data_IF_674365389944
#
_entry.id   IF_674365389944
#
_cell.length_a   1.000
_cell.length_b   1.000
_cell.length_c   1.000
_cell.angle_alpha   90.00
_cell.angle_beta   90.00
_cell.angle_gamma   90.00
#
_symmetry.space_group_name_H-M   'P 1'
#
loop_
_entity.id
_entity.type
_entity.pdbx_description
1 polymer ?
#
# COMPACT_ATOMS: atom_id res chain seq x y z
N UNK A 1 22.84 17.51 -30.16
CA UNK A 1 22.53 15.96 -30.19
C UNK A 1 22.29 16.24 -31.84
N UNK A 2 22.88 14.47 -32.38
CA UNK A 2 22.94 14.54 -33.78
C UNK A 2 21.32 13.65 -34.06
N UNK A 3 21.07 14.15 -35.60
CA UNK A 3 19.70 13.72 -36.23
C UNK A 3 19.85 12.38 -36.05
N UNK A 4 20.82 11.47 -35.92
CA UNK A 4 20.52 10.21 -36.08
C UNK A 4 20.60 9.72 -34.25
N UNK A 5 20.82 10.68 -33.56
CA UNK A 5 20.11 10.51 -32.29
C UNK A 5 18.88 10.87 -32.04
N UNK A 6 18.13 11.25 -32.69
CA UNK A 6 16.88 11.97 -32.55
C UNK A 6 16.03 10.54 -33.38
N UNK A 7 16.68 10.26 -34.61
CA UNK A 7 16.14 9.02 -35.16
C UNK A 7 16.06 7.96 -34.48
N UNK A 8 16.91 7.61 -34.10
CA UNK A 8 16.90 6.65 -32.67
C UNK A 8 15.99 6.27 -31.24
N UNK A 9 15.79 7.85 -30.68
CA UNK A 9 14.98 7.97 -29.82
C UNK A 9 13.20 8.00 -30.55
N UNK A 10 13.36 8.69 -31.80
CA UNK A 10 11.93 8.59 -32.16
C UNK A 10 11.08 6.93 -32.47
N UNK A 11 12.41 6.24 -33.56
CA UNK A 11 12.37 4.82 -33.41
C UNK A 11 12.13 3.97 -31.80
N UNK A 12 12.53 4.35 -30.90
CA UNK A 12 12.55 3.77 -29.29
C UNK A 12 11.22 4.32 -29.06
N UNK A 13 10.49 5.31 -29.09
CA UNK A 13 9.23 6.04 -29.11
C UNK A 13 7.91 5.46 -29.91
N UNK A 14 8.21 5.47 -30.96
CA UNK A 14 7.25 4.66 -31.50
C UNK A 14 7.08 3.24 -32.04
N UNK A 15 8.18 2.37 -31.26
CA UNK A 15 8.28 0.98 -30.88
C UNK A 15 7.88 0.56 -29.56
N UNK A 16 7.40 1.30 -28.40
CA UNK A 16 7.01 1.66 -27.33
C UNK A 16 5.66 1.50 -27.67
N UNK A 17 5.39 0.56 -27.21
CA UNK A 17 4.08 -0.10 -27.41
C UNK A 17 2.59 1.06 -26.53
N UNK A 18 1.72 1.26 -28.06
CA UNK A 18 0.41 2.15 -27.79
C UNK A 18 0.52 2.63 -26.55
N UNK A 19 0.88 4.00 -25.81
CA UNK A 19 0.32 4.33 -24.42
C UNK A 19 -1.40 4.45 -24.40
N UNK A 20 -1.45 3.02 -24.32
CA UNK A 20 -3.16 2.68 -24.02
C UNK A 20 -3.77 1.80 -23.61
N UNK A 21 -4.95 1.66 -22.57
CA UNK A 21 -5.61 0.41 -22.65
C UNK A 21 -6.90 0.79 -21.65
N UNK A 22 -7.81 -0.04 -20.95
CA UNK A 22 -8.52 -0.03 -20.17
C UNK A 22 -7.61 0.51 -18.73
N UNK A 23 -8.51 1.46 -18.45
CA UNK A 23 -7.61 1.67 -16.82
C UNK A 23 -8.43 0.94 -15.74
N UNK A 24 -8.18 0.23 -14.66
CA UNK A 24 -9.09 -0.27 -13.98
C UNK A 24 -9.63 0.65 -12.65
N UNK A 25 -10.79 0.29 -12.69
CA UNK A 25 -11.73 1.11 -11.56
C UNK A 25 -11.01 1.78 -10.22
N UNK A 26 -9.98 0.74 -9.34
CA UNK A 26 -9.17 1.11 -8.39
C UNK A 26 -8.12 1.62 -8.71
N UNK A 27 -7.20 2.33 -9.91
CA UNK A 27 -6.29 3.14 -10.36
C UNK A 27 -6.85 4.50 -9.77
N UNK A 28 -6.13 5.27 -8.53
CA UNK A 28 -6.78 6.82 -8.54
C UNK A 28 -5.93 7.53 -9.06
N UNK A 29 -4.69 7.19 -9.55
CA UNK A 29 -3.37 8.49 -9.39
C UNK A 29 -2.31 7.47 -10.38
N UNK A 30 -1.31 8.12 -11.67
CA UNK A 30 -0.96 7.64 -12.51
C UNK A 30 -0.04 9.36 -13.15
N UNK A 31 1.30 8.62 -12.82
CA UNK A 31 1.76 9.84 -13.79
C UNK A 31 3.41 8.57 -14.30
N UNK A 32 4.54 9.17 -14.76
CA UNK A 32 5.62 8.82 -15.21
C UNK A 32 6.26 7.72 -14.30
N UNK A 33 6.50 8.12 -13.08
CA UNK A 33 7.04 7.36 -11.77
C UNK A 33 6.32 6.87 -10.68
N UNK A 34 4.99 7.76 -10.76
CA UNK A 34 4.35 6.91 -9.53
C UNK A 34 2.99 6.38 -9.83
N UNK A 35 2.42 5.35 -9.08
CA UNK A 35 1.01 4.69 -9.65
C UNK A 35 0.53 4.65 -8.30
N UNK A 36 -1.07 5.14 -8.08
CA UNK A 36 -1.69 5.08 -7.23
C UNK A 36 -3.02 4.51 -7.23
N UNK A 37 -3.16 3.68 -6.31
CA UNK A 37 -4.55 2.51 -6.68
C UNK A 37 -5.33 2.30 -5.05
N UNK A 38 -6.41 1.94 -5.02
CA UNK A 38 -7.46 1.55 -3.93
C UNK A 38 -7.56 0.16 -3.89
N UNK A 39 -7.86 -0.59 -2.69
CA UNK A 39 -8.26 -1.58 -2.47
C UNK A 39 -9.20 -1.89 -1.21
N UNK A 40 -10.35 -2.15 -1.57
CA UNK A 40 -12.24 -2.23 -0.94
C UNK A 40 -12.08 -2.84 -0.06
N UNK A 41 -12.52 -1.86 1.00
CA UNK A 41 -12.33 -2.97 2.35
C UNK A 41 -13.13 -4.38 2.29
N UNK A 42 -12.30 -5.53 2.91
CA UNK A 42 -12.73 -6.87 2.46
C UNK A 42 -12.49 -7.84 3.65
N UNK A 43 -12.75 -9.49 3.46
CA UNK A 43 -11.84 -9.52 3.89
C UNK A 43 -11.03 -10.53 3.51
N UNK A 44 -9.28 -10.56 3.63
CA UNK A 44 -8.70 -11.76 3.22
C UNK A 44 -7.65 -11.85 4.34
N UNK A 45 -6.85 -12.92 3.92
CA UNK A 45 -5.39 -13.28 4.08
C UNK A 45 -4.79 -12.45 4.57
N UNK A 46 -4.30 -12.51 6.18
CA UNK A 46 -3.15 -12.07 6.69
C UNK A 46 -1.90 -13.28 7.39
N UNK A 47 -1.45 -12.47 7.77
CA UNK A 47 0.19 -14.00 8.37
C UNK A 47 0.73 -13.13 9.12
N UNK A 48 1.02 -13.24 10.19
CA UNK A 48 2.18 -12.64 11.28
C UNK A 48 2.80 -13.68 11.81
N UNK A 49 4.43 -13.23 11.53
CA UNK A 49 5.46 -14.00 12.17
C UNK A 49 6.07 -13.11 13.54
N UNK A 50 5.44 -12.90 14.69
CA UNK A 50 5.99 -12.08 15.80
C UNK A 50 7.07 -13.24 16.37
N UNK A 51 7.77 -12.45 17.10
CA UNK A 51 8.55 -12.70 18.06
C UNK A 51 8.70 -12.71 19.47
N UNK A 52 7.37 -11.65 19.85
CA UNK A 52 7.25 -11.29 21.14
C UNK A 52 5.64 -10.43 21.27
N UNK A 53 5.09 -10.25 21.81
CA UNK A 53 3.91 -9.69 22.48
C UNK A 53 2.66 -10.63 22.35
N UNK A 54 1.48 -10.39 22.39
CA UNK A 54 0.18 -10.99 22.31
C UNK A 54 0.07 -11.77 21.30
N UNK A 55 0.56 -12.07 19.70
CA UNK A 55 0.44 -12.51 19.04
C UNK A 55 1.45 -14.08 18.99
N UNK A 56 2.61 -13.99 19.89
CA UNK A 56 3.37 -15.16 20.52
C UNK A 56 4.38 -15.20 19.43
N UNK A 57 5.31 -16.13 19.94
CA UNK A 57 6.67 -16.87 18.99
C UNK A 57 5.59 -17.66 17.47
N UNK A 58 4.60 -17.84 17.71
CA UNK A 58 4.03 -18.55 16.47
C UNK A 58 3.73 -18.10 15.11
N UNK A 59 3.70 -18.64 14.14
CA UNK A 59 3.20 -18.15 12.64
C UNK A 59 1.75 -18.44 12.65
N UNK A 60 0.90 -17.57 12.60
CA UNK A 60 -0.26 -17.45 12.68
C UNK A 60 -1.26 -16.58 11.63
N UNK A 61 -2.06 -17.25 10.99
CA UNK A 61 -2.84 -16.34 10.08
C UNK A 61 -4.18 -17.01 9.78
N UNK A 62 -5.16 -16.12 9.22
CA UNK A 62 -6.42 -16.25 9.09
C UNK A 62 -7.05 -14.69 8.42
N UNK A 63 -8.18 -15.72 7.57
CA UNK A 63 -9.14 -14.27 6.95
C UNK A 63 -9.57 -13.31 7.57
N UNK A 64 -9.25 -12.23 7.80
CA UNK A 64 -10.14 -11.33 9.20
C UNK A 64 -10.58 -10.07 7.58
N UNK A 65 -11.29 -9.12 8.74
CA UNK A 65 -12.18 -7.81 7.68
C UNK A 65 -10.51 -7.10 8.10
N UNK A 66 -10.45 -6.16 6.33
CA UNK A 66 -9.54 -5.19 6.37
C UNK A 66 -10.01 -3.70 6.35
N UNK A 67 -9.58 -2.99 7.01
CA UNK A 67 -10.53 -1.03 6.19
C UNK A 67 -9.90 -1.10 4.32
N UNK A 68 -10.27 -0.62 3.75
CA UNK A 68 -9.72 0.27 2.32
C UNK A 68 -8.81 0.98 3.35
N UNK A 69 -7.96 0.56 1.74
CA UNK A 69 -6.22 0.73 1.63
C UNK A 69 -5.90 1.76 0.20
N UNK A 70 -5.18 2.81 0.16
CA UNK A 70 -4.92 3.39 -0.58
C UNK A 70 -2.95 3.12 -0.58
N UNK A 71 -2.74 1.92 -1.82
CA UNK A 71 -1.36 2.01 -2.11
C UNK A 71 -0.88 2.82 -2.43
N UNK A 72 0.81 3.36 -2.61
CA UNK A 72 1.74 4.36 -4.00
C UNK A 72 2.57 3.44 -4.29
N UNK A 73 3.25 3.36 -5.49
CA UNK A 73 4.25 2.67 -5.97
C UNK A 73 5.04 3.56 -6.48
N UNK A 74 6.32 4.04 -6.73
CA UNK A 74 6.91 4.77 -7.76
C UNK A 74 7.82 3.75 -8.16
N UNK A 75 8.12 4.33 -9.37
CA UNK A 75 9.45 3.50 -10.25
C UNK A 75 11.05 3.15 -9.60
N UNK A 76 11.24 4.13 -8.30
CA UNK A 76 12.52 4.15 -7.81
C UNK A 76 12.33 2.47 -6.63
N UNK A 77 11.56 1.74 -6.75
CA UNK A 77 10.73 0.61 -5.81
C UNK A 77 9.91 1.10 -4.41
N UNK A 78 10.34 2.76 -4.16
CA UNK A 78 9.25 3.19 -2.88
C UNK A 78 7.87 2.92 -2.82
N UNK A 79 7.37 2.28 -1.97
CA UNK A 79 5.90 1.90 -1.72
C UNK A 79 5.33 2.09 -0.18
N UNK A 80 4.46 2.45 -0.64
CA UNK A 80 3.53 3.39 0.21
C UNK A 80 2.19 2.65 0.84
N UNK A 81 1.54 2.85 1.97
CA UNK A 81 0.11 2.62 2.02
C UNK A 81 -0.35 3.15 3.22
N UNK A 82 -1.89 3.66 2.54
CA UNK A 82 -2.74 4.24 3.79
C UNK A 82 -3.91 3.75 4.23
N UNK A 83 -4.89 3.58 5.16
CA UNK A 83 -6.12 3.61 5.06
C UNK A 83 -6.68 4.19 5.01
N UNK A 84 -8.24 4.27 4.83
CA UNK A 84 -9.03 5.35 4.17
C UNK A 84 -9.99 4.20 4.76
N UNK A 85 -11.39 5.30 5.72
CA UNK A 85 -12.68 4.85 6.07
C UNK A 85 -13.80 4.69 4.92
N UNK A 86 -14.82 3.88 5.16
CA UNK A 86 -16.12 3.82 4.13
C UNK A 86 -15.25 2.93 2.86
N UNK A 87 -16.84 2.82 1.76
CA UNK A 87 -16.54 1.56 0.88
C UNK A 87 -16.40 2.66 -0.39
N UNK A 88 -16.43 3.59 -0.53
CA UNK A 88 -16.66 4.72 -1.86
C UNK A 88 -15.04 4.69 -1.73
N UNK A 89 -14.81 4.88 -3.46
CA UNK A 89 -13.46 5.15 -4.27
C UNK A 89 -13.20 6.38 -3.05
N UNK A 90 -12.00 6.25 -2.88
CA UNK A 90 -11.00 7.52 -2.92
C UNK A 90 -11.43 8.72 -3.56
N UNK A 91 -10.99 10.28 -3.11
CA UNK A 91 -11.10 10.85 -4.04
C UNK A 91 -9.94 12.11 -3.44
N UNK A 92 -9.34 12.94 -4.15
CA UNK A 92 -8.54 13.68 -3.68
C UNK A 92 -8.36 14.16 -2.05
N UNK A 93 -9.71 14.21 -1.47
CA UNK A 93 -9.76 15.05 -1.02
C UNK A 93 -9.96 14.25 0.48
N UNK A 94 -9.86 12.78 0.46
CA UNK A 94 -10.19 12.08 1.09
C UNK A 94 -9.31 11.60 2.19
N UNK A 95 -9.53 11.92 3.65
CA UNK A 95 -8.70 11.82 4.74
C UNK A 95 -7.66 10.44 4.60
N UNK A 96 -6.44 10.47 5.07
CA UNK A 96 -6.02 9.24 5.21
C UNK A 96 -5.78 9.13 6.53
N UNK A 97 -5.48 7.82 7.11
CA UNK A 97 -5.40 7.43 8.13
C UNK A 97 -3.80 6.19 8.21
N UNK A 98 -3.66 6.54 9.75
CA UNK A 98 -1.89 5.31 9.74
C UNK A 98 -2.47 3.84 8.93
N UNK A 99 -1.74 2.83 8.24
CA UNK A 99 -2.42 1.33 7.51
C UNK A 99 -2.63 0.86 8.87
N UNK A 100 -2.56 -0.09 9.59
CA UNK A 100 -2.91 -0.66 10.55
C UNK A 100 -1.83 -2.28 10.75
N UNK A 101 -1.34 -2.02 9.83
CA UNK A 101 -0.10 -2.67 9.71
C UNK A 101 1.12 -2.62 10.46
N UNK A 102 1.65 -4.31 10.44
CA UNK A 102 2.89 -3.98 10.92
C UNK A 102 4.08 -3.92 10.19
N UNK A 103 5.17 -3.76 9.91
CA UNK A 103 6.11 -3.32 9.10
C UNK A 103 5.23 -1.69 8.22
N UNK A 104 4.82 -1.16 8.29
CA UNK A 104 4.58 -0.19 8.05
C UNK A 104 5.02 0.89 8.81
N UNK A 105 5.69 2.06 8.26
CA UNK A 105 5.60 3.04 9.01
C UNK A 105 5.41 4.49 9.32
N UNK A 106 5.50 5.41 9.94
CA UNK A 106 4.36 6.38 10.44
C UNK A 106 3.79 7.58 9.23
N UNK A 107 5.01 7.03 7.86
CA UNK A 107 5.19 7.37 6.68
C UNK A 107 3.95 7.03 5.88
N UNK A 108 3.58 5.85 6.11
CA UNK A 108 2.97 5.22 5.25
C UNK A 108 4.15 4.01 4.43
N UNK A 109 5.37 4.20 5.13
CA UNK A 109 6.26 3.34 4.07
C UNK A 109 6.44 1.94 4.53
N UNK A 110 6.33 1.36 3.61
CA UNK A 110 6.23 -0.09 3.79
C UNK A 110 7.79 -0.74 3.87
N UNK A 111 8.66 -1.63 4.83
CA UNK A 111 9.31 -2.05 4.93
C UNK A 111 9.37 -3.18 4.49
N UNK A 112 9.75 -3.34 3.05
CA UNK A 112 9.99 -4.46 2.07
C UNK A 112 10.48 -6.13 2.62
N UNK A 113 11.45 -5.69 3.60
CA UNK A 113 12.20 -7.20 4.43
C UNK A 113 12.78 -7.87 3.14
N UNK A 114 12.21 -9.20 3.20
CA UNK A 114 12.31 -10.18 2.39
C UNK A 114 11.39 -10.79 1.03
N UNK A 115 10.59 -9.65 0.90
CA UNK A 115 9.31 -9.40 0.02
C UNK A 115 10.16 -9.34 -1.40
N UNK A 116 9.44 -10.17 -2.23
CA UNK A 116 10.10 -10.00 -3.60
C UNK A 116 9.45 -8.98 -3.96
N UNK A 117 9.67 -7.34 -3.85
CA UNK A 117 8.80 -6.19 -4.79
C UNK A 117 8.87 -6.91 -6.47
N UNK A 118 7.72 -6.42 -6.89
CA UNK A 118 7.96 -6.34 -8.81
C UNK A 118 8.68 -5.48 -8.77
N UNK A 119 9.89 -5.87 -9.82
CA UNK A 119 10.86 -6.09 -10.55
C UNK A 119 10.50 -5.73 -12.10
N UNK A 120 10.97 -4.46 -12.56
CA UNK A 120 10.54 -4.25 -14.03
C UNK A 120 9.55 -3.25 -14.57
N UNK A 121 10.06 -2.21 -13.60
CA UNK A 121 9.33 -0.79 -13.87
C UNK A 121 7.58 -1.02 -13.90
N UNK A 122 7.31 -0.15 -15.28
CA UNK A 122 5.82 0.07 -15.57
C UNK A 122 5.62 -1.03 -16.85
N UNK A 123 6.33 -2.56 -16.81
CA UNK A 123 6.08 -2.90 -17.83
C UNK A 123 4.85 -4.19 -17.37
N UNK A 124 3.94 -4.28 -18.89
CA UNK A 124 2.55 -5.18 -18.48
C UNK A 124 1.41 -3.94 -18.32
N UNK A 125 0.25 -4.68 -18.17
CA UNK A 125 -0.75 -3.59 -18.02
C UNK A 125 -0.97 -3.06 -16.50
N UNK A 126 -1.72 -2.22 -16.64
CA UNK A 126 -1.52 -1.46 -15.14
C UNK A 126 -2.46 -2.31 -13.74
N UNK A 127 -3.30 -3.42 -14.34
CA UNK A 127 -4.11 -4.29 -13.25
C UNK A 127 -3.04 -5.16 -12.79
N UNK A 128 -1.93 -5.84 -13.66
CA UNK A 128 -0.91 -6.55 -13.44
C UNK A 128 -0.73 -6.31 -12.50
N UNK A 129 0.27 -5.07 -12.33
CA UNK A 129 1.30 -4.45 -11.76
C UNK A 129 0.40 -3.94 -10.66
N UNK A 130 -1.28 -3.48 -10.54
CA UNK A 130 -1.62 -3.48 -9.42
C UNK A 130 -1.46 -4.72 -8.38
N UNK A 131 -2.15 -5.99 -9.00
CA UNK A 131 -1.96 -7.31 -8.78
C UNK A 131 -0.75 -7.80 -8.13
N UNK A 132 0.46 -7.47 -8.45
CA UNK A 132 1.52 -8.02 -8.34
C UNK A 132 1.99 -7.23 -7.06
N UNK A 133 1.74 -5.89 -7.06
CA UNK A 133 1.55 -4.83 -5.81
C UNK A 133 0.99 -5.30 -4.47
N UNK A 134 -0.28 -5.87 -4.99
CA UNK A 134 -1.14 -6.36 -3.58
C UNK A 134 -0.87 -7.79 -2.98
N UNK A 135 -0.34 -8.70 -4.06
CA UNK A 135 0.01 -10.07 -3.77
C UNK A 135 1.59 -9.29 -3.00
N UNK A 136 2.60 -8.99 -3.10
CA UNK A 136 3.29 -8.59 -2.43
C UNK A 136 3.35 -8.33 -0.96
N UNK A 137 2.40 -7.45 -0.66
CA UNK A 137 1.95 -6.87 0.45
C UNK A 137 0.74 -8.14 1.13
N UNK A 138 -0.24 -8.73 0.60
CA UNK A 138 -0.86 -9.43 1.94
C UNK A 138 -0.17 -10.89 1.93
N UNK A 139 0.50 -11.41 0.96
CA UNK A 139 1.21 -12.62 0.84
C UNK A 139 2.50 -12.18 1.93
N UNK A 140 2.96 -10.84 2.34
CA UNK A 140 3.92 -11.13 3.59
C UNK A 140 3.77 -11.59 4.96
N UNK A 141 4.60 -11.56 5.43
CA UNK A 141 4.53 -11.74 7.19
C UNK A 141 4.55 -10.67 7.77
N UNK A 142 3.77 -10.37 8.51
CA UNK A 142 3.90 -9.32 9.00
C UNK A 142 4.44 -9.54 10.67
N UNK A 143 5.98 -8.45 10.78
CA UNK A 143 6.88 -8.52 12.31
C UNK A 143 6.29 -8.44 13.53
N UNK A 144 6.37 -7.02 13.34
CA UNK A 144 6.61 -6.39 14.37
C UNK A 144 6.17 -4.46 13.81
N UNK A 145 5.62 -3.74 14.55
CA UNK A 145 5.23 -2.53 14.47
C UNK A 145 6.73 -1.52 14.40
N UNK A 146 6.58 -1.18 13.19
CA UNK A 146 7.63 0.17 12.71
C UNK A 146 7.49 1.56 12.64
N UNK A 147 6.34 1.75 13.34
CA UNK A 147 6.03 2.88 13.79
C UNK A 147 6.12 3.32 14.95
N UNK A 148 6.93 4.60 15.27
CA UNK A 148 7.38 5.47 16.80
C UNK A 148 6.07 5.79 17.56
N UNK A 149 4.61 6.09 16.91
CA UNK A 149 3.35 6.90 17.18
C UNK A 149 2.49 5.28 17.03
N UNK A 150 1.01 5.54 17.80
CA UNK A 150 0.36 4.80 17.54
C UNK A 150 -0.06 4.20 16.04
N UNK A 151 0.01 2.95 16.13
CA UNK A 151 -0.43 2.40 15.12
C UNK A 151 -1.76 1.89 14.99
N UNK A 152 -2.83 1.74 15.95
CA UNK A 152 -3.87 1.46 15.92
C UNK A 152 -4.46 2.49 17.55
N UNK A 153 -5.47 2.88 17.20
CA UNK A 153 -6.30 3.48 18.15
C UNK A 153 -7.35 2.25 19.38
N UNK A 154 -6.52 1.56 19.84
CA UNK A 154 -7.21 0.29 20.28
C UNK A 154 -6.46 0.09 22.12
N UNK A 155 -7.39 -0.29 22.63
CA UNK A 155 -7.07 -0.69 24.09
C UNK A 155 -6.10 -1.94 24.08
N UNK A 156 -4.79 -1.75 25.00
CA UNK A 156 -4.15 -2.61 24.49
C UNK A 156 -2.98 -2.72 23.57
N UNK A 157 -3.41 -2.30 22.56
CA UNK A 157 -2.31 -1.54 21.46
C UNK A 157 -2.28 -2.50 20.31
N UNK A 158 -1.38 -2.72 19.46
CA UNK A 158 -1.48 -3.88 17.70
C UNK A 158 -1.40 -4.82 18.12
N UNK A 159 -1.15 -5.30 18.79
CA UNK A 159 -0.94 -6.88 19.17
C UNK A 159 -2.10 -7.63 19.74
N UNK A 160 -2.42 -6.28 20.68
CA UNK A 160 -4.03 -6.92 20.85
C UNK A 160 -4.94 -6.98 19.87
N UNK A 161 -4.43 -5.83 19.56
CA UNK A 161 -5.79 -5.71 17.79
C UNK A 161 -5.79 -6.70 17.07
N UNK A 162 -4.68 -7.25 16.76
CA UNK A 162 -4.20 -8.30 15.50
C UNK A 162 -4.80 -9.95 16.05
N UNK A 163 -4.54 -9.60 17.46
CA UNK A 163 -4.92 -11.22 17.87
C UNK A 163 -6.49 -10.59 17.79
N UNK A 164 -7.43 -9.86 18.62
CA UNK A 164 -8.60 -9.42 18.86
C UNK A 164 -9.19 -9.83 17.34
N UNK A 165 -8.17 -9.48 16.09
CA UNK A 165 -9.18 -9.28 14.83
C UNK A 165 -8.45 -11.51 14.36
N UNK A 166 -7.65 -11.62 14.68
CA UNK A 166 -7.43 -12.97 14.33
C UNK A 166 -8.43 -14.08 14.92
N UNK A 167 -9.01 -13.72 16.15
CA UNK A 167 -9.34 -14.58 16.87
C UNK A 167 -11.50 -14.65 16.64
N UNK A 168 -11.40 -13.59 15.58
CA UNK A 168 -12.82 -13.56 14.88
C UNK A 168 -13.71 -12.56 15.57
N UNK A 169 -13.02 -11.61 16.92
CA UNK A 169 -14.21 -10.88 17.80
C UNK A 169 -14.60 -9.82 17.14
N UNK A 170 -14.40 -9.32 15.37
CA UNK A 170 -14.24 -8.28 15.16
C UNK A 170 -15.51 -8.93 13.67
N UNK A 171 -16.67 -8.91 13.51
CA UNK A 171 -17.02 -9.30 12.02
C UNK A 171 -16.86 -8.29 10.72
N UNK A 172 -16.37 -7.03 11.07
CA UNK A 172 -16.22 -5.75 10.51
C UNK A 172 -14.92 -5.00 10.60
N UNK A 173 -14.08 -4.71 10.42
CA UNK A 173 -12.78 -4.05 10.09
C UNK A 173 -13.26 -2.59 11.53
N UNK A 174 -13.47 -3.04 12.41
CA UNK A 174 -13.31 -1.58 13.63
C UNK A 174 -12.74 -0.08 13.17
N UNK A 175 -13.54 0.67 12.51
CA UNK A 175 -12.88 1.92 11.44
C UNK A 175 -12.20 2.91 12.35
N UNK A 176 -12.80 2.96 13.59
CA UNK A 176 -12.90 3.41 15.28
C UNK A 176 -11.46 3.08 15.62
N UNK A 177 -10.76 2.38 14.98
CA UNK A 177 -8.82 1.82 15.89
C UNK A 177 -8.51 2.59 14.69
N UNK A 178 -8.84 3.37 13.26
CA UNK A 178 -7.91 3.99 12.38
C UNK A 178 -7.20 5.12 12.96
N UNK A 179 -5.84 5.47 12.73
CA UNK A 179 -5.21 6.81 13.47
C UNK A 179 -5.28 7.71 12.60
N UNK A 180 -6.07 8.98 12.33
CA UNK A 180 -5.57 9.48 11.46
C UNK A 180 -4.53 9.97 11.42
N UNK A 181 -3.93 10.88 10.02
CA UNK A 181 -2.90 11.45 9.87
C UNK A 181 -2.34 12.70 9.62
N UNK A 182 -4.03 13.40 9.54
CA UNK A 182 -3.95 14.82 9.50
C UNK A 182 -3.68 15.54 7.81
N UNK A 183 -3.69 14.48 6.97
CA UNK A 183 -3.64 14.75 5.33
C UNK A 183 -4.59 13.96 4.73
N UNK A 184 -4.49 14.30 3.30
CA UNK A 184 -5.63 14.05 2.43
C UNK A 184 -4.50 13.04 1.32
N UNK A 185 -5.06 12.22 0.35
CA UNK A 185 -4.79 11.67 -0.84
C UNK A 185 -4.12 12.85 -1.52
N UNK A 186 -4.17 13.35 -2.13
CA UNK A 186 -3.87 14.78 -2.91
C UNK A 186 -2.72 14.93 -2.42
N UNK A 187 -2.56 15.04 -0.69
CA UNK A 187 -1.68 16.03 -0.14
C UNK A 187 -0.11 15.09 -0.08
N UNK A 188 -0.45 13.52 -0.15
CA UNK A 188 0.37 12.71 -0.14
C UNK A 188 1.29 12.36 -1.43
N UNK A 189 0.49 12.61 -2.54
CA UNK A 189 0.77 12.13 -4.09
C UNK A 189 1.77 13.66 -4.42
N UNK A 190 0.74 14.97 -4.03
CA UNK A 190 2.03 16.01 -4.49
C UNK A 190 2.73 16.24 -3.98
N UNK A 191 3.15 15.63 -2.67
CA UNK A 191 4.50 15.85 -2.11
C UNK A 191 5.63 14.95 -2.76
N UNK A 192 6.34 15.51 -3.64
CA UNK A 192 7.50 14.87 -4.62
C UNK A 192 8.23 14.83 -3.30
N UNK A 193 8.49 13.65 -3.26
CA UNK A 193 10.21 12.91 -1.99
C UNK A 193 9.71 14.12 -0.75
N UNK A 194 9.96 13.55 0.26
CA UNK A 194 10.81 13.67 1.49
C UNK A 194 12.00 15.00 1.62
N UNK A 195 12.34 14.70 0.40
CA UNK A 195 14.24 15.23 0.34
C UNK A 195 14.04 16.54 -0.72
N UNK A 196 13.53 17.60 -0.20
CA UNK A 196 13.84 18.88 -0.82
C UNK A 196 14.26 19.87 0.27
N UNK A 197 15.41 19.87 1.08
CA UNK A 197 15.68 20.94 1.90
C UNK A 197 17.16 20.10 2.44
#
# INVERSE_FOLDING_TARGET
MTMLAVARLAKRLGSARRPGGFVPMNLLYQDLTTMAWWVPPARRHIWFRCTGGELGAHERGESVPHPGLVFAAASDKTWRVWAVKGCDRPSEATPLFQAPYFNVYGTGAICQGNVDVPTGGFAGSVADRIEAWNKAFFDSFFTHPNTQGPLVNYKGGPYRFWRDMLDGRHAVFPESALVPLGTSLAQVLDRRGPDGG
#
